data_IF_169104602083
#
_entry.id   IF_169104602083
#
_cell.length_a   1.000
_cell.length_b   1.000
_cell.length_c   1.000
_cell.angle_alpha   90.00
_cell.angle_beta   90.00
_cell.angle_gamma   90.00
#
_symmetry.space_group_name_H-M   'P 1'
#
loop_
_entity.id
_entity.type
_entity.pdbx_description
1 polymer ?
#
# COMPACT_ATOMS: atom_id res chain seq x y z
N UNK A 1 7.35 10.10 -4.17
CA UNK A 1 6.28 10.64 -4.22
C UNK A 1 5.06 10.77 -4.87
N UNK A 2 5.41 10.35 -6.30
CA UNK A 2 4.23 10.06 -7.46
C UNK A 2 3.42 8.94 -7.02
N UNK A 3 3.98 7.92 -6.45
CA UNK A 3 2.94 6.65 -6.07
C UNK A 3 1.85 6.95 -4.59
N UNK A 4 2.85 8.15 -3.87
CA UNK A 4 2.11 8.55 -2.84
C UNK A 4 0.76 9.08 -3.16
N UNK A 5 1.23 10.15 -4.12
CA UNK A 5 -0.29 10.81 -4.90
C UNK A 5 -1.07 9.95 -5.91
N UNK A 6 -0.52 9.18 -6.02
CA UNK A 6 -1.30 8.16 -6.77
C UNK A 6 -2.59 7.15 -5.88
N UNK A 7 -1.47 6.85 -4.82
CA UNK A 7 -2.69 6.17 -3.62
C UNK A 7 -3.78 6.95 -2.95
N UNK A 8 -3.62 8.71 -2.87
CA UNK A 8 -3.92 9.43 -2.48
C UNK A 8 -5.34 9.77 -3.39
N UNK A 9 -5.17 9.90 -4.05
CA UNK A 9 -6.35 9.72 -5.26
C UNK A 9 -7.29 8.83 -5.41
N UNK A 10 -7.08 7.74 -5.32
CA UNK A 10 -7.26 6.19 -5.23
C UNK A 10 -8.01 6.69 -3.81
N UNK A 11 -7.75 6.93 -2.92
CA UNK A 11 -7.96 7.00 -1.28
C UNK A 11 -9.88 8.11 -1.24
N UNK A 12 -9.43 9.21 -2.13
CA UNK A 12 -10.12 10.59 -2.05
C UNK A 12 -11.34 9.93 -2.98
N UNK A 13 -11.17 9.19 -3.86
CA UNK A 13 -12.71 8.99 -4.84
C UNK A 13 -13.21 7.70 -4.27
N UNK A 14 -12.30 6.96 -3.39
CA UNK A 14 -12.93 6.01 -2.55
C UNK A 14 -14.04 6.71 -1.57
N UNK A 15 -13.16 7.46 -0.65
CA UNK A 15 -14.21 8.47 0.38
C UNK A 15 -15.50 8.70 -0.24
N UNK A 16 -15.10 9.60 -1.52
CA UNK A 16 -16.07 10.41 -2.17
C UNK A 16 -17.38 9.47 -2.60
N UNK A 17 -17.13 8.48 -3.35
CA UNK A 17 -17.82 7.23 -3.70
C UNK A 17 -18.89 6.62 -2.36
N UNK A 18 -17.97 5.99 -1.51
CA UNK A 18 -18.52 6.13 0.01
C UNK A 18 -19.95 6.50 0.61
N UNK A 19 -19.36 8.12 0.25
CA UNK A 19 -20.97 8.72 0.78
C UNK A 19 -21.82 8.64 -0.16
N UNK A 20 -21.72 8.43 -1.64
CA UNK A 20 -22.56 8.61 -2.65
C UNK A 20 -23.43 7.04 -2.54
N UNK A 21 -23.20 5.95 -1.97
CA UNK A 21 -23.71 5.00 -1.72
C UNK A 21 -23.96 4.66 -0.05
N UNK A 22 -25.28 3.88 -0.35
CA UNK A 22 -26.03 3.48 1.02
C UNK A 22 -25.28 2.73 1.73
N UNK A 23 -25.15 1.75 1.40
CA UNK A 23 -24.06 0.86 1.19
C UNK A 23 -22.69 0.68 1.11
N UNK A 24 -21.74 1.22 1.76
CA UNK A 24 -20.50 1.66 1.65
C UNK A 24 -19.75 0.47 1.94
N UNK A 25 -19.95 -0.63 2.72
CA UNK A 25 -18.89 -1.97 2.98
C UNK A 25 -17.99 -2.23 2.05
N UNK A 26 -18.63 -2.62 0.56
CA UNK A 26 -17.93 -3.00 -0.58
C UNK A 26 -16.74 -2.07 -1.16
N UNK A 27 -17.30 -0.46 -0.86
CA UNK A 27 -15.72 0.24 -1.06
C UNK A 27 -15.01 0.23 -0.11
N UNK A 28 -15.18 0.05 1.08
CA UNK A 28 -14.38 -0.11 2.43
C UNK A 28 -13.49 -1.08 1.74
N UNK A 29 -14.03 -2.60 1.80
CA UNK A 29 -13.33 -3.85 1.46
C UNK A 29 -12.24 -3.39 0.28
N UNK A 30 -12.72 -2.96 -0.67
CA UNK A 30 -11.84 -2.58 -1.59
C UNK A 30 -10.81 -1.41 -1.79
N UNK A 31 -11.05 -0.96 -0.75
CA UNK A 31 -10.02 0.59 -0.47
C UNK A 31 -9.01 -0.34 0.61
N UNK A 32 -9.71 -1.49 1.66
CA UNK A 32 -8.48 -2.19 2.28
C UNK A 32 -7.87 -3.06 1.31
N UNK A 33 -8.62 -3.79 0.01
CA UNK A 33 -7.81 -4.98 -0.90
C UNK A 33 -6.37 -4.09 -1.40
N UNK A 34 -7.05 -3.25 -2.20
CA UNK A 34 -6.11 -1.89 -3.05
C UNK A 34 -4.97 -1.07 -2.24
N UNK A 35 -5.05 -1.22 -0.39
CA UNK A 35 -4.39 -0.95 0.31
C UNK A 35 -3.50 -2.11 0.94
N UNK A 36 -3.81 -2.98 1.20
CA UNK A 36 -3.19 -3.63 2.23
C UNK A 36 -2.18 -4.78 1.53
N UNK A 37 -2.78 -4.92 0.37
CA UNK A 37 -2.45 -5.89 -0.87
C UNK A 37 -0.91 -5.56 -1.83
N UNK A 38 -1.13 -4.08 -1.62
CA UNK A 38 0.33 -3.88 -2.48
C UNK A 38 1.30 -3.25 -0.72
N UNK A 39 0.96 -3.30 0.44
CA UNK A 39 1.75 -3.42 1.40
C UNK A 39 2.25 -4.74 1.84
N UNK A 40 1.80 -5.79 1.72
CA UNK A 40 1.69 -7.11 2.39
C UNK A 40 3.10 -7.41 0.89
N UNK A 41 3.02 -7.34 -0.22
CA UNK A 41 3.54 -7.40 -1.17
C UNK A 41 5.35 -6.52 -1.10
N UNK A 42 5.06 -5.21 -0.59
CA UNK A 42 6.30 -4.33 -0.75
C UNK A 42 7.20 -4.71 0.49
N UNK A 43 6.56 -5.32 1.96
CA UNK A 43 7.44 -5.74 2.59
C UNK A 43 7.96 -7.57 2.18
N UNK A 44 7.45 -7.99 1.74
CA UNK A 44 8.04 -9.41 0.98
C UNK A 44 9.07 -8.63 0.18
N UNK A 45 9.29 -7.17 -0.72
CA UNK A 45 10.11 -7.25 -1.46
C UNK A 45 11.17 -6.22 -0.95
N UNK A 46 10.58 -5.78 0.25
CA UNK A 46 12.00 -5.48 1.19
C UNK A 46 12.76 -5.98 2.14
N UNK A 47 11.85 -7.71 1.97
CA UNK A 47 12.86 -8.59 3.32
C UNK A 47 12.34 -8.52 4.45
N UNK A 48 11.19 -7.73 4.93
CA UNK A 48 10.96 -7.40 6.12
C UNK A 48 9.92 -8.49 7.15
N UNK A 49 9.91 -9.53 6.29
CA UNK A 49 9.73 -10.86 6.63
C UNK A 49 10.63 -11.75 7.08
N UNK A 50 11.64 -11.64 6.29
CA UNK A 50 12.95 -12.65 6.75
C UNK A 50 13.96 -11.98 7.14
N UNK A 51 14.70 -13.12 8.12
CA UNK A 51 16.11 -13.25 9.11
C UNK A 51 16.76 -12.10 8.29
N UNK A 52 17.71 -11.27 9.27
CA UNK A 52 18.83 -10.03 8.76
C UNK A 52 19.90 -10.66 8.15
N UNK A 53 20.41 -11.79 8.63
CA UNK A 53 21.53 -12.52 8.23
C UNK A 53 21.12 -12.79 6.32
N UNK A 54 20.02 -12.92 6.34
CA UNK A 54 20.04 -13.46 4.86
C UNK A 54 19.07 -12.30 3.70
N UNK A 55 18.61 -11.30 4.59
CA UNK A 55 18.58 -9.72 3.70
C UNK A 55 19.95 -8.95 3.62
N UNK A 56 21.21 -9.43 4.60
CA UNK A 56 22.81 -9.16 4.88
C UNK A 56 22.95 -9.53 3.71
N UNK A 57 22.84 -10.96 3.17
CA UNK A 57 23.32 -12.04 2.08
C UNK A 57 22.77 -11.42 0.89
N UNK A 58 21.62 -10.57 0.67
CA UNK A 58 21.36 -10.02 -0.74
C UNK A 58 21.72 -8.70 -1.43
N UNK A 59 22.42 -7.76 -0.08
CA UNK A 59 23.38 -7.07 -0.95
C UNK A 59 24.45 -7.05 -1.78
N UNK A 60 24.71 -8.31 -1.54
CA UNK A 60 25.97 -8.63 -2.55
C UNK A 60 25.72 -8.52 -4.06
N UNK A 61 24.04 -8.53 -4.31
CA UNK A 61 23.79 -7.78 -5.58
C UNK A 61 22.99 -6.82 -5.74
N UNK A 62 24.01 -5.95 -5.79
CA UNK A 62 23.50 -4.58 -5.18
C UNK A 62 22.45 -3.60 -6.73
N UNK A 63 22.28 -4.46 -7.19
CA UNK A 63 21.06 -4.07 -8.05
C UNK A 63 20.61 -4.98 -8.26
N UNK A 64 20.15 -6.11 -8.01
CA UNK A 64 18.43 -6.57 -7.71
C UNK A 64 18.26 -6.31 -6.21
N UNK A 65 18.73 -5.66 -5.45
CA UNK A 65 18.43 -5.20 -4.44
C UNK A 65 17.50 -3.40 -4.84
N UNK A 66 18.57 -2.85 -4.94
CA UNK A 66 17.90 -1.45 -5.24
C UNK A 66 16.51 -1.35 -6.34
N UNK A 67 16.44 -2.22 -7.44
CA UNK A 67 15.45 -2.63 -8.15
C UNK A 67 14.14 -2.67 -7.21
N UNK A 68 14.32 -4.00 -6.38
CA UNK A 68 13.40 -4.54 -5.59
C UNK A 68 13.43 -3.53 -4.38
N UNK A 69 13.71 -3.08 -3.93
CA UNK A 69 13.66 -2.03 -2.63
C UNK A 69 13.11 -0.53 -3.18
N UNK A 70 13.53 -0.71 -3.99
CA UNK A 70 12.78 0.70 -5.24
C UNK A 70 11.40 0.36 -5.61
N UNK A 71 10.60 -0.77 -5.48
CA UNK A 71 9.54 -1.52 -6.11
C UNK A 71 8.63 -1.23 -4.92
N UNK A 72 9.40 -2.22 -3.70
CA UNK A 72 8.56 -2.14 -2.42
C UNK A 72 8.47 -0.41 -1.58
N UNK A 73 9.06 0.09 -1.94
CA UNK A 73 8.99 1.36 -1.72
C UNK A 73 7.80 2.11 -2.23
N UNK A 74 7.66 1.92 -3.62
CA UNK A 74 6.28 2.42 -4.35
C UNK A 74 5.34 1.86 -4.13
N UNK A 75 5.06 0.55 -3.73
CA UNK A 75 3.98 -0.36 -3.05
C UNK A 75 3.42 0.31 -2.32
N UNK A 76 4.28 0.21 -1.11
CA UNK A 76 3.81 1.14 0.43
C UNK A 76 3.63 2.21 0.57
N UNK A 77 4.21 3.55 -0.46
CA UNK A 77 3.67 4.65 -0.78
C UNK A 77 2.45 4.52 -1.63
N UNK A 78 2.24 3.39 -2.04
CA UNK A 78 0.56 3.63 -2.76
C UNK A 78 -0.23 3.09 -1.97
N UNK A 79 0.08 1.91 -1.09
CA UNK A 79 -0.97 1.54 -0.17
C UNK A 79 -1.31 2.16 1.01
N UNK A 80 -0.29 3.02 1.36
CA UNK A 80 -0.77 3.45 2.84
C UNK A 80 -2.05 4.44 2.56
N UNK A 81 -1.81 5.39 1.23
CA UNK A 81 -2.77 6.22 1.44
C UNK A 81 -4.49 5.61 1.71
N UNK A 82 -4.48 4.67 0.62
CA UNK A 82 -5.65 3.85 0.50
C UNK A 82 -6.23 2.82 1.70
N UNK A 83 -5.30 2.59 2.39
CA UNK A 83 -5.67 2.07 3.64
C UNK A 83 -6.29 3.35 5.10
N UNK A 84 -5.70 4.19 4.59
CA UNK A 84 -5.77 5.12 5.88
C UNK A 84 -7.35 5.67 5.25
N UNK A 85 -7.66 5.99 3.67
CA UNK A 85 -8.72 6.14 3.41
C UNK A 85 -10.03 5.22 3.76
N UNK A 86 -9.69 3.98 3.91
CA UNK A 86 -10.62 2.70 3.76
C UNK A 86 -10.64 3.41 5.75
N UNK A 87 -9.98 3.55 6.76
CA UNK A 87 -10.05 3.70 7.98
C UNK A 87 -10.90 4.87 7.70
N UNK A 88 -10.86 5.95 7.23
CA UNK A 88 -11.41 7.70 7.44
C UNK A 88 -12.91 7.52 7.09
N UNK A 89 -13.09 6.46 5.96
CA UNK A 89 -14.26 6.15 5.55
C UNK A 89 -15.08 5.33 6.53
N UNK A 90 -14.82 5.03 7.40
CA UNK A 90 -15.44 4.06 8.85
C UNK A 90 -15.72 5.33 9.75
N UNK A 91 -15.30 5.69 10.23
CA UNK A 91 -15.32 6.85 11.32
C UNK A 91 -15.87 8.13 10.59
N UNK A 92 -16.00 8.23 9.00
CA UNK A 92 -16.71 9.69 8.82
C UNK A 92 -18.17 9.58 8.55
N UNK A 93 -18.40 8.31 8.50
CA UNK A 93 -20.38 7.75 7.87
C UNK A 93 -20.71 7.73 8.96
#
# INVERSE_FOLDING_TARGET
MRYFLTGLIFGVLGIIISFLLPNSDMVMYALFIIGFVPIIISGLMSGAYVSGDRVRGNYSDSKDFNERSGMSTKLFLFGIPCVLAAIAAIYLK
#
